data_IF_682704458058
#
_entry.id   IF_682704458058
#
_cell.length_a   1.000
_cell.length_b   1.000
_cell.length_c   1.000
_cell.angle_alpha   90.00
_cell.angle_beta   90.00
_cell.angle_gamma   90.00
#
_symmetry.space_group_name_H-M   'P 1'
#
loop_
_entity.id
_entity.type
_entity.pdbx_description
1 polymer ?
#
# COMPACT_ATOMS: atom_id res chain seq x y z
N UNK A 1 -24.91 12.76 -11.18
CA UNK A 1 -24.10 12.03 -10.85
C UNK A 1 -24.81 10.86 -9.86
N UNK A 2 -25.14 9.61 -10.42
CA UNK A 2 -25.71 8.85 -9.21
C UNK A 2 -25.00 8.42 -8.36
N UNK A 3 -25.61 8.18 -7.22
CA UNK A 3 -24.58 7.81 -5.88
C UNK A 3 -23.89 6.58 -5.97
N UNK A 4 -24.15 5.56 -7.19
CA UNK A 4 -23.38 4.28 -7.47
C UNK A 4 -22.10 4.76 -7.92
N UNK A 5 -22.12 5.87 -9.26
CA UNK A 5 -21.23 6.25 -10.33
C UNK A 5 -20.33 7.01 -9.04
N UNK A 6 -20.32 8.03 -7.91
CA UNK A 6 -18.86 8.27 -7.04
C UNK A 6 -18.83 7.64 -6.05
N UNK A 7 -19.24 6.24 -5.66
CA UNK A 7 -17.87 4.99 -4.91
C UNK A 7 -17.45 4.30 -5.54
N UNK A 8 -18.17 4.10 -7.04
CA UNK A 8 -17.01 3.35 -7.72
C UNK A 8 -15.66 4.19 -8.52
N UNK A 9 -15.67 5.18 -8.62
CA UNK A 9 -14.92 6.48 -8.67
C UNK A 9 -13.91 6.72 -7.70
N UNK A 10 -14.77 6.46 -6.57
CA UNK A 10 -13.72 7.31 -5.17
C UNK A 10 -13.12 5.78 -4.96
N UNK A 11 -13.28 4.64 -5.04
CA UNK A 11 -12.62 3.55 -4.88
C UNK A 11 -11.48 3.12 -5.83
N UNK A 12 -11.53 3.59 -7.39
CA UNK A 12 -10.58 3.19 -8.01
C UNK A 12 -9.87 4.80 -8.13
N UNK A 13 -10.02 5.78 -7.34
CA UNK A 13 -9.03 7.10 -7.17
C UNK A 13 -8.30 6.77 -6.19
N UNK A 14 -9.19 6.09 -5.18
CA UNK A 14 -8.47 5.63 -3.63
C UNK A 14 -7.17 4.47 -4.03
N UNK A 15 -7.84 3.10 -4.46
CA UNK A 15 -6.95 2.16 -4.44
C UNK A 15 -5.51 2.43 -6.07
N UNK A 16 -5.52 3.63 -6.69
CA UNK A 16 -4.64 3.72 -7.96
C UNK A 16 -3.72 4.72 -7.33
N UNK A 17 -4.20 5.50 -6.31
CA UNK A 17 -3.39 6.60 -5.57
C UNK A 17 -2.26 5.85 -4.33
N UNK A 18 -3.65 4.91 -3.82
CA UNK A 18 -2.55 4.01 -2.47
C UNK A 18 -1.64 3.00 -3.15
N UNK A 19 -2.02 2.49 -4.00
CA UNK A 19 -0.99 1.30 -4.53
C UNK A 19 0.08 1.55 -5.31
N UNK A 20 -0.10 3.12 -5.90
CA UNK A 20 0.94 3.54 -6.59
C UNK A 20 2.40 3.76 -5.62
N UNK A 21 1.74 4.40 -4.58
CA UNK A 21 2.84 5.27 -3.69
C UNK A 21 3.29 4.05 -3.11
N UNK A 22 3.62 2.50 -3.32
CA UNK A 22 4.69 1.75 -2.53
C UNK A 22 5.71 1.01 -3.74
N UNK A 23 5.39 1.05 -5.07
CA UNK A 23 6.39 0.75 -6.41
C UNK A 23 7.29 2.47 -6.04
N UNK A 24 6.90 3.43 -6.19
CA UNK A 24 7.85 4.03 -5.95
C UNK A 24 8.35 4.52 -4.83
N UNK A 25 8.12 4.10 -3.83
CA UNK A 25 9.09 4.02 -2.08
C UNK A 25 9.85 2.69 -2.92
N UNK A 26 9.53 1.58 -3.39
CA UNK A 26 10.74 0.85 -4.05
C UNK A 26 11.26 1.19 -4.10
N UNK A 27 10.67 2.40 -5.95
CA UNK A 27 12.14 3.08 -6.90
C UNK A 27 13.14 3.63 -6.08
N UNK A 28 12.22 4.77 -4.86
CA UNK A 28 12.84 5.56 -3.78
C UNK A 28 14.19 5.08 -2.92
N UNK A 29 13.75 3.77 -2.16
CA UNK A 29 15.03 3.05 -1.75
C UNK A 29 16.07 2.39 -2.51
N UNK A 30 15.35 2.05 -3.65
CA UNK A 30 16.36 1.46 -4.64
C UNK A 30 17.93 2.55 -4.92
N UNK A 31 17.08 3.35 -5.29
CA UNK A 31 17.96 5.18 -5.40
C UNK A 31 19.17 5.46 -4.13
N UNK A 32 18.22 5.01 -3.03
CA UNK A 32 19.55 5.06 -2.00
C UNK A 32 20.24 4.25 -1.95
N UNK A 33 19.85 2.97 -1.76
CA UNK A 33 20.77 2.04 -2.00
C UNK A 33 22.30 2.24 -3.08
N UNK A 34 21.75 2.65 -3.85
CA UNK A 34 23.06 2.65 -5.30
C UNK A 34 23.54 3.99 -4.91
N UNK A 35 22.99 5.23 -4.74
CA UNK A 35 23.26 6.65 -4.07
C UNK A 35 23.93 6.81 -2.85
N UNK A 36 23.48 6.41 -2.02
CA UNK A 36 24.15 6.47 -0.93
C UNK A 36 22.89 8.30 -0.12
N UNK A 37 22.46 8.68 -0.99
CA UNK A 37 21.54 10.09 -0.69
C UNK A 37 20.39 9.52 0.15
N UNK A 38 20.71 10.43 1.78
CA UNK A 38 19.26 10.31 2.45
C UNK A 38 18.45 10.53 2.08
N UNK A 39 17.90 11.63 1.02
CA UNK A 39 16.74 12.64 0.61
C UNK A 39 15.73 11.25 0.01
N UNK A 40 16.60 10.29 -0.35
CA UNK A 40 15.38 8.94 -1.02
C UNK A 40 15.09 8.13 -0.28
N UNK A 41 15.89 7.24 0.59
CA UNK A 41 15.22 7.11 1.87
C UNK A 41 13.99 7.87 2.18
N UNK A 42 14.49 9.20 3.04
CA UNK A 42 13.25 9.97 3.27
C UNK A 42 11.89 10.37 2.43
N UNK A 43 12.20 10.35 0.76
CA UNK A 43 11.31 10.11 0.26
C UNK A 43 10.44 9.10 0.26
N UNK A 44 10.95 8.00 -0.16
CA UNK A 44 10.46 6.67 0.14
C UNK A 44 9.43 6.29 1.97
N UNK A 45 10.18 6.56 2.80
CA UNK A 45 9.09 7.10 3.83
C UNK A 45 8.36 7.74 3.75
N UNK A 46 8.25 8.90 3.36
CA UNK A 46 7.51 9.91 3.41
C UNK A 46 5.62 9.15 1.87
N UNK A 47 6.33 8.30 0.81
CA UNK A 47 5.63 7.39 0.25
C UNK A 47 4.87 6.64 0.89
N UNK A 48 5.88 5.56 1.45
CA UNK A 48 5.17 4.64 2.69
C UNK A 48 4.04 5.42 3.78
N UNK A 49 4.13 6.37 4.32
CA UNK A 49 3.44 7.19 5.29
C UNK A 49 2.04 7.61 4.94
N UNK A 50 2.14 8.56 3.56
CA UNK A 50 0.98 8.51 2.78
C UNK A 50 0.09 7.24 1.90
N UNK A 51 1.28 6.01 1.78
CA UNK A 51 0.33 5.02 1.21
C UNK A 51 -0.33 4.34 2.34
N UNK A 52 0.51 4.32 3.45
CA UNK A 52 -0.57 3.21 4.88
C UNK A 52 -1.56 4.47 5.03
N UNK A 53 -1.38 5.50 4.92
CA UNK A 53 -3.07 6.30 5.71
C UNK A 53 -3.58 6.15 4.47
N UNK A 54 -3.42 6.16 3.27
CA UNK A 54 -4.38 5.72 2.03
C UNK A 54 -5.10 4.33 2.16
N UNK A 55 -4.37 3.51 2.82
CA UNK A 55 -5.00 1.85 2.56
C UNK A 55 -6.39 1.76 3.07
N UNK A 56 -6.52 2.54 4.90
CA UNK A 56 -8.23 2.62 5.21
C UNK A 56 -9.52 2.55 3.81
N UNK A 57 -8.70 3.95 3.22
CA UNK A 57 -9.83 4.75 2.69
C UNK A 57 -9.58 3.65 1.59
N UNK A 58 -9.16 2.97 0.76
CA UNK A 58 -9.36 2.14 0.01
C UNK A 58 -9.65 0.92 0.15
N UNK A 59 -9.68 0.55 1.17
CA UNK A 59 -9.99 -0.89 1.83
C UNK A 59 -11.52 -0.45 2.09
N UNK A 60 -11.51 0.57 3.00
CA UNK A 60 -13.18 0.76 3.53
C UNK A 60 -14.12 1.29 2.00
N UNK A 61 -13.82 1.74 0.63
CA UNK A 61 -14.19 2.16 0.13
C UNK A 61 -14.64 0.66 -1.18
N UNK A 62 -13.75 0.01 -0.73
CA UNK A 62 -13.52 -1.70 -1.51
C UNK A 62 -14.49 -2.48 -1.34
N UNK A 63 -14.96 -2.25 0.39
CA UNK A 63 -15.89 -2.98 1.33
C UNK A 63 -17.12 -2.32 0.68
N UNK A 64 -17.83 -1.30 0.75
CA UNK A 64 -18.46 -0.43 0.31
C UNK A 64 -19.04 -0.33 -0.94
N UNK A 65 -18.06 -0.83 -2.60
CA UNK A 65 -18.37 -1.21 -3.61
C UNK A 65 -18.85 -2.61 -3.18
N UNK A 66 -17.71 -3.69 -3.25
CA UNK A 66 -18.82 -4.75 -3.09
C UNK A 66 -20.12 -5.34 -2.44
N UNK A 67 -20.66 -4.56 -1.58
CA UNK A 67 -21.78 -4.20 -0.68
C UNK A 67 -22.70 -3.68 -1.67
N UNK A 68 -22.62 -2.83 -2.71
CA UNK A 68 -23.55 -1.97 -3.09
C UNK A 68 -23.52 -2.45 -4.51
N UNK A 69 -22.64 -2.82 -4.93
CA UNK A 69 -22.92 -3.77 -6.45
C UNK A 69 -22.57 -5.03 -6.95
N UNK A 70 -21.72 -5.63 -5.83
CA UNK A 70 -21.63 -7.13 -5.92
C UNK A 70 -22.92 -7.60 -5.12
N UNK A 71 -23.95 -6.70 -4.25
CA UNK A 71 -24.92 -7.49 -3.63
C UNK A 71 -24.14 -8.74 -2.30
N UNK A 72 -23.01 -7.96 -1.82
CA UNK A 72 -21.81 -8.81 -1.30
C UNK A 72 -21.98 -9.89 -1.39
N UNK A 73 -22.15 -10.61 -2.47
CA UNK A 73 -21.95 -11.97 -3.02
C UNK A 73 -20.22 -12.28 -2.83
N UNK A 74 -20.28 -13.56 -1.84
CA UNK A 74 -18.69 -13.94 -2.07
C UNK A 74 -18.39 -14.11 -3.00
N UNK A 75 -16.97 -14.10 -3.64
CA UNK A 75 -15.82 -15.10 -4.34
C UNK A 75 -14.62 -15.06 -3.94
N UNK A 76 -13.56 -16.19 -4.56
CA UNK A 76 -12.67 -16.24 -4.23
C UNK A 76 -11.81 -15.16 -4.50
N UNK A 77 -12.11 -14.38 -5.09
CA UNK A 77 -11.68 -12.64 -5.49
C UNK A 77 -11.66 -11.87 -4.44
N UNK A 78 -12.44 -11.79 -3.45
CA UNK A 78 -12.94 -10.94 -2.64
C UNK A 78 -12.51 -11.39 -1.11
N UNK A 79 -12.83 -12.49 -1.60
CA UNK A 79 -11.85 -13.21 -0.30
C UNK A 79 -10.15 -12.86 0.28
N UNK A 80 -9.12 -13.21 -0.94
CA UNK A 80 -8.34 -12.03 -0.86
C UNK A 80 -8.36 -11.37 -1.07
N UNK A 81 -8.87 -10.18 -1.65
CA UNK A 81 -8.80 -8.58 -1.45
C UNK A 81 -9.09 -8.68 -0.09
N UNK A 82 -10.30 -9.21 0.86
CA UNK A 82 -10.42 -8.62 2.19
C UNK A 82 -8.81 -8.98 2.95
N UNK A 83 -8.60 -10.43 2.92
CA UNK A 83 -7.45 -11.15 3.50
C UNK A 83 -6.00 -10.28 3.50
N UNK A 84 -6.14 -9.92 1.56
CA UNK A 84 -4.28 -9.56 1.48
C UNK A 84 -4.52 -7.51 1.84
N UNK A 85 -5.72 -7.41 1.86
CA UNK A 85 -5.68 -5.91 2.43
C UNK A 85 -5.94 -5.47 3.43
N UNK A 86 -6.22 -6.45 4.21
CA UNK A 86 -5.65 -6.18 5.89
C UNK A 86 -4.16 -6.86 5.96
N UNK A 87 -3.59 -7.71 5.41
CA UNK A 87 -2.41 -7.83 6.03
C UNK A 87 -1.00 -6.60 5.54
N UNK A 88 -2.15 -6.01 4.43
CA UNK A 88 -1.48 -4.74 2.90
C UNK A 88 -1.45 -4.11 4.43
N UNK A 89 -2.60 -3.31 5.30
CA UNK A 89 -2.42 -2.61 6.17
C UNK A 89 -1.73 -2.55 7.19
N UNK A 90 -1.92 -3.83 8.01
CA UNK A 90 -0.68 -4.74 9.00
C UNK A 90 0.57 -4.21 8.50
N UNK A 91 1.29 -4.86 7.21
CA UNK A 91 2.93 -4.78 7.15
C UNK A 91 2.86 -2.89 7.14
N UNK A 92 2.08 -2.43 6.39
CA UNK A 92 2.21 -0.71 5.97
C UNK A 92 2.28 -0.06 7.08
N UNK A 93 1.79 -0.31 8.68
CA UNK A 93 2.19 -0.30 9.89
C UNK A 93 3.34 -0.82 10.39
N UNK A 94 3.32 -1.28 10.16
CA UNK A 94 4.83 -1.89 10.90
C UNK A 94 5.63 -1.58 10.27
N UNK A 95 5.88 -1.26 8.91
CA UNK A 95 7.40 -0.19 7.60
C UNK A 95 7.00 1.17 8.49
N UNK A 96 6.06 1.42 8.25
CA UNK A 96 5.75 3.17 8.78
C UNK A 96 6.82 4.04 10.43
N UNK A 97 6.42 2.35 11.34
CA UNK A 97 6.32 2.16 13.03
C UNK A 97 7.87 1.83 12.87
N UNK A 98 8.43 1.26 12.29
CA UNK A 98 9.86 0.73 12.28
C UNK A 98 10.73 1.99 11.51
N UNK A 99 10.27 2.55 11.15
CA UNK A 99 11.08 4.06 10.13
C UNK A 99 10.81 5.41 11.19
N UNK A 100 9.88 5.33 11.69
CA UNK A 100 9.37 6.27 12.89
C UNK A 100 10.20 5.90 14.23
N UNK A 101 9.59 5.07 14.73
CA UNK A 101 10.69 4.22 15.87
C UNK A 101 12.69 5.07 15.80
N UNK A 102 12.90 4.60 14.38
CA UNK A 102 14.36 4.33 14.62
C UNK A 102 14.52 5.96 13.62
N UNK A 103 13.88 6.43 13.41
CA UNK A 103 14.02 8.15 12.82
C UNK A 103 15.45 7.66 11.55
N UNK A 104 16.57 8.86 11.84
CA UNK A 104 17.50 8.99 11.13
C UNK A 104 18.40 7.83 10.86
N UNK A 105 18.19 6.97 12.54
CA UNK A 105 19.40 6.30 12.69
C UNK A 105 19.48 4.79 11.99
N UNK A 106 18.09 4.57 11.43
CA UNK A 106 18.08 3.58 10.78
C UNK A 106 18.18 2.82 10.03
N UNK A 107 19.68 3.77 9.38
CA UNK A 107 21.00 3.69 8.49
C UNK A 107 21.95 3.05 8.45
N UNK A 108 22.07 3.20 10.62
CA UNK A 108 23.34 2.59 11.47
C UNK A 108 22.57 1.24 11.78
N UNK A 109 21.09 0.96 11.43
CA UNK A 109 20.54 -0.15 12.09
C UNK A 109 20.66 -1.34 11.51
N UNK A 110 21.71 -1.98 10.49
CA UNK A 110 21.99 -2.83 10.01
C UNK A 110 21.06 -4.24 9.64
N UNK A 111 20.97 -4.93 10.55
CA UNK A 111 19.50 -5.80 10.30
C UNK A 111 18.00 -5.26 10.54
N UNK A 112 17.85 -4.16 11.09
CA UNK A 112 16.33 -3.76 10.89
C UNK A 112 16.50 -2.75 9.79
N UNK A 113 17.32 -2.09 9.35
CA UNK A 113 17.22 -1.61 8.17
C UNK A 113 16.97 -2.54 6.62
N UNK A 114 17.61 -3.48 6.33
CA UNK A 114 17.59 -4.64 5.72
C UNK A 114 16.26 -5.47 5.80
N UNK A 115 15.54 -5.55 7.01
CA UNK A 115 13.98 -5.69 7.15
C UNK A 115 13.18 -4.45 6.55
N UNK A 116 13.56 -3.27 6.90
CA UNK A 116 12.80 -2.28 6.72
C UNK A 116 12.86 -2.28 4.70
N UNK A 117 14.18 -2.34 4.32
CA UNK A 117 14.01 -2.67 2.88
C UNK A 117 12.74 -3.51 1.92
N UNK A 118 13.17 -4.81 3.14
CA UNK A 118 12.27 -5.95 2.62
C UNK A 118 11.03 -5.63 2.83
N UNK A 119 10.76 -5.16 3.15
CA UNK A 119 9.19 -4.72 3.82
C UNK A 119 8.67 -3.82 2.94
N UNK A 120 9.24 -3.10 2.32
CA UNK A 120 9.06 -2.08 1.28
C UNK A 120 8.93 -3.01 -0.06
N UNK A 121 9.66 -3.63 -0.31
CA UNK A 121 9.62 -4.76 -1.42
C UNK A 121 8.58 -5.74 -1.25
N UNK A 122 8.11 -5.99 -0.08
CA UNK A 122 6.71 -6.85 -0.04
C UNK A 122 5.42 -5.96 -0.10
N UNK A 123 5.88 -5.32 0.37
CA UNK A 123 4.28 -4.34 0.24
C UNK A 123 4.08 -3.75 -1.30
N UNK A 124 5.42 -3.57 -2.22
CA UNK A 124 5.27 -3.47 -3.49
C UNK A 124 4.20 -4.90 -4.03
N UNK A 125 4.50 -5.93 -3.84
CA UNK A 125 4.27 -7.31 -4.05
C UNK A 125 2.75 -7.23 -4.07
N UNK A 126 2.43 -6.74 -2.84
CA UNK A 126 0.94 -6.85 -1.98
C UNK A 126 0.35 -5.74 -3.13
N UNK A 127 0.68 -4.32 -3.39
CA UNK A 127 -0.34 -3.55 -4.11
C UNK A 127 -0.60 -3.73 -5.43
N UNK A 128 0.91 -4.53 -5.96
CA UNK A 128 0.59 -5.47 -7.00
C UNK A 128 -0.76 -6.00 -7.38
N UNK A 129 -0.01 -7.57 -6.59
CA UNK A 129 -1.12 -8.37 -6.60
C UNK A 129 -2.57 -7.98 -6.00
N UNK A 130 -2.97 -6.76 -5.20
CA UNK A 130 -4.48 -6.60 -4.77
C UNK A 130 -4.56 -5.78 -6.48
N UNK A 131 -3.92 -5.21 -6.93
CA UNK A 131 -3.97 -4.53 -8.43
C UNK A 131 -4.63 -5.47 -9.65
N UNK A 132 -3.68 -6.28 -9.70
CA UNK A 132 -3.74 -7.62 -10.03
C UNK A 132 -5.32 -8.37 -9.88
N UNK A 133 -6.08 -8.74 -8.57
CA UNK A 133 -6.96 -9.04 -8.37
C UNK A 133 -8.26 -7.61 -8.47
N UNK A 134 -8.07 -6.63 -8.77
CA UNK A 134 -9.12 -5.74 -8.80
C UNK A 134 -9.34 -5.47 -10.87
N UNK A 135 -8.22 -5.68 -11.17
CA UNK A 135 -8.64 -6.04 -12.75
C UNK A 135 -9.48 -6.59 -13.30
N UNK A 136 -10.00 -7.91 -12.51
CA UNK A 136 -10.40 -9.11 -12.62
C UNK A 136 -12.49 -8.55 -12.85
N UNK A 137 -12.75 -7.40 -12.25
CA UNK A 137 -13.66 -6.86 -12.13
C UNK A 137 -13.90 -5.13 -13.18
N UNK A 138 -13.36 -5.44 -13.63
CA UNK A 138 -13.17 -4.23 -15.19
C UNK A 138 -14.05 -4.89 -15.70
#
# INVERSE_FOLDING_TARGET
MTRKKILVHTHHISTHFTNGLFPAAALMITLFLYTGDPLFESTAFHCIAIGFLGIPFAYLSGVMDWKKRFQGRRTRTFDHKIAFGLLFLILGAVTFFIRWSYGEEINAAGAVKLVYVALIYILTGLATYLGHLGSKFI
#
